data_IF_075616596217
#
_entry.id   IF_075616596217
#
_cell.length_a   1.000
_cell.length_b   1.000
_cell.length_c   1.000
_cell.angle_alpha   90.00
_cell.angle_beta   90.00
_cell.angle_gamma   90.00
#
_symmetry.space_group_name_H-M   'P 1'
#
loop_
_entity.id
_entity.type
_entity.pdbx_description
1 polymer ?
#
# COMPACT_ATOMS: atom_id res chain seq x y z
N UNK A 1 33.54 -23.60 -66.31
CA UNK A 1 32.20 -23.88 -64.96
C UNK A 1 32.51 -22.73 -64.21
N UNK A 2 31.35 -21.38 -64.55
CA UNK A 2 31.08 -20.32 -64.43
C UNK A 2 30.20 -20.00 -63.11
N UNK A 3 31.05 -19.94 -61.70
CA UNK A 3 30.14 -19.72 -60.18
C UNK A 3 29.89 -18.53 -60.44
N UNK A 4 27.94 -18.08 -60.05
CA UNK A 4 27.50 -17.10 -60.27
C UNK A 4 27.72 -16.66 -58.74
N UNK A 5 28.61 -15.64 -58.50
CA UNK A 5 28.48 -14.70 -57.36
C UNK A 5 26.98 -14.16 -56.82
N UNK A 6 26.46 -14.79 -56.11
CA UNK A 6 25.47 -13.78 -55.47
C UNK A 6 25.65 -12.52 -55.12
N UNK A 7 24.50 -11.53 -55.72
CA UNK A 7 24.56 -10.14 -55.10
C UNK A 7 24.48 -10.02 -53.77
N UNK A 8 25.27 -9.21 -52.59
CA UNK A 8 25.31 -9.22 -51.62
C UNK A 8 23.97 -7.97 -50.97
N UNK A 9 23.39 -7.49 -52.17
CA UNK A 9 22.48 -6.58 -52.15
C UNK A 9 20.90 -7.21 -51.63
N UNK A 10 20.74 -8.38 -51.67
CA UNK A 10 19.79 -9.16 -51.48
C UNK A 10 19.35 -9.38 -49.58
N UNK A 11 20.28 -9.61 -49.37
CA UNK A 11 20.74 -10.07 -47.57
C UNK A 11 20.15 -9.16 -47.19
N UNK A 12 20.54 -7.88 -47.33
CA UNK A 12 20.88 -6.63 -46.08
C UNK A 12 19.29 -6.30 -46.25
N UNK A 13 18.29 -6.42 -47.40
CA UNK A 13 17.17 -5.82 -47.54
C UNK A 13 16.28 -6.79 -46.82
N UNK A 14 16.48 -8.60 -46.57
CA UNK A 14 16.09 -9.10 -45.84
C UNK A 14 16.68 -8.84 -44.59
N UNK A 15 17.47 -8.36 -44.17
CA UNK A 15 17.62 -8.42 -42.20
C UNK A 15 17.14 -6.83 -42.06
N UNK A 16 16.87 -5.73 -43.00
CA UNK A 16 16.25 -4.76 -42.38
C UNK A 16 14.63 -4.90 -42.67
N UNK A 17 14.51 -5.63 -43.51
CA UNK A 17 13.12 -5.75 -43.48
C UNK A 17 12.61 -7.00 -41.65
N UNK A 18 13.44 -7.94 -41.53
CA UNK A 18 13.26 -8.97 -40.51
C UNK A 18 13.26 -7.45 -39.20
N UNK A 19 14.34 -6.90 -39.19
CA UNK A 19 14.67 -5.66 -37.94
C UNK A 19 13.48 -5.12 -38.13
N UNK A 20 12.90 -4.69 -39.64
CA UNK A 20 11.35 -3.75 -39.42
C UNK A 20 10.55 -4.66 -38.96
N UNK A 21 10.28 -6.35 -39.18
CA UNK A 21 8.91 -6.93 -39.08
C UNK A 21 9.14 -6.88 -37.18
N UNK A 22 10.49 -7.23 -36.87
CA UNK A 22 10.44 -7.72 -35.34
C UNK A 22 10.43 -6.22 -34.33
N UNK A 23 10.43 -4.64 -35.28
CA UNK A 23 9.96 -3.60 -34.24
C UNK A 23 8.63 -3.62 -34.42
N UNK A 24 7.82 -3.34 -35.13
CA UNK A 24 6.10 -3.58 -35.22
C UNK A 24 5.89 -5.03 -34.55
N UNK A 25 6.52 -5.91 -33.73
CA UNK A 25 6.37 -6.74 -33.17
C UNK A 25 6.37 -6.41 -31.51
N UNK A 26 6.39 -4.80 -31.55
CA UNK A 26 6.01 -4.39 -29.33
C UNK A 26 4.47 -4.74 -29.96
N UNK A 27 4.01 -5.94 -29.09
CA UNK A 27 2.88 -5.73 -28.82
C UNK A 27 2.42 -5.00 -27.77
N UNK A 28 1.50 -3.29 -27.77
CA UNK A 28 1.12 -2.70 -27.10
C UNK A 28 -0.29 -3.68 -26.30
N UNK A 29 -0.30 -4.12 -25.26
CA UNK A 29 -0.74 -4.16 -24.97
C UNK A 29 -2.41 -3.48 -24.62
N UNK A 30 -3.53 -4.48 -25.18
CA UNK A 30 -4.71 -3.72 -25.32
C UNK A 30 -4.82 -3.22 -23.72
N UNK A 31 -5.03 -2.19 -23.90
CA UNK A 31 -5.60 -1.08 -23.06
C UNK A 31 -6.78 0.22 -23.44
N UNK A 32 -7.36 0.15 -22.56
CA UNK A 32 -8.60 1.44 -23.24
C UNK A 32 -8.07 2.73 -22.88
N UNK A 33 -8.99 3.46 -23.56
CA UNK A 33 -8.54 4.94 -23.17
C UNK A 33 -7.63 5.06 -21.96
N UNK A 34 -6.40 6.00 -22.15
CA UNK A 34 -6.25 6.58 -20.43
C UNK A 34 -7.42 7.78 -19.74
N UNK A 35 -7.36 8.20 -18.33
CA UNK A 35 -8.26 9.32 -18.59
C UNK A 35 -7.33 10.53 -18.94
N UNK A 36 -8.17 11.41 -19.85
CA UNK A 36 -7.53 12.69 -20.07
C UNK A 36 -7.60 13.36 -18.67
N UNK A 37 -6.25 14.55 -18.42
CA UNK A 37 -5.88 14.97 -17.55
C UNK A 37 -7.22 16.07 -16.77
N UNK A 38 -7.70 16.60 -17.55
CA UNK A 38 -8.85 17.22 -17.37
C UNK A 38 -10.12 16.80 -16.68
N UNK A 39 -10.51 15.75 -16.93
CA UNK A 39 -11.86 14.49 -16.17
C UNK A 39 -10.78 13.30 -15.21
N UNK A 40 -9.42 13.78 -14.71
CA UNK A 40 -9.53 12.75 -13.63
C UNK A 40 -10.04 13.14 -12.26
N UNK A 41 -10.29 14.46 -12.23
CA UNK A 41 -11.23 14.78 -10.43
C UNK A 41 -12.53 14.35 -11.17
N UNK A 42 -13.22 14.11 -12.04
CA UNK A 42 -14.67 14.26 -12.38
C UNK A 42 -14.89 12.20 -12.33
N UNK A 43 -13.77 11.21 -12.16
CA UNK A 43 -13.84 9.68 -12.12
C UNK A 43 -14.80 9.29 -11.49
N UNK A 44 -15.35 8.26 -11.63
CA UNK A 44 -16.16 7.15 -10.92
C UNK A 44 -15.63 6.24 -11.12
N UNK A 45 -15.48 5.60 -9.98
CA UNK A 45 -15.42 3.61 -9.85
C UNK A 45 -16.63 3.27 -9.61
N UNK A 46 -17.50 2.17 -10.30
CA UNK A 46 -18.81 1.17 -9.86
C UNK A 46 -19.65 2.48 -9.98
N UNK A 47 -19.72 3.41 -9.67
CA UNK A 47 -20.53 4.63 -9.37
C UNK A 47 -20.65 4.77 -7.56
N UNK A 48 -19.51 3.91 -6.90
CA UNK A 48 -19.67 4.29 -5.59
C UNK A 48 -19.08 5.69 -4.94
N UNK A 49 -19.83 6.28 -3.93
CA UNK A 49 -19.83 7.55 -3.82
C UNK A 49 -18.44 7.71 -2.29
N UNK A 50 -17.26 8.61 -2.73
CA UNK A 50 -16.36 8.37 -1.49
C UNK A 50 -15.43 7.13 -1.70
N UNK A 51 -15.30 6.49 -2.81
CA UNK A 51 -14.92 5.25 -3.24
C UNK A 51 -13.18 5.43 -2.72
N UNK A 52 -12.87 6.91 -2.87
CA UNK A 52 -11.75 7.49 -2.97
C UNK A 52 -11.20 8.48 -2.90
N UNK A 53 -10.00 9.24 -2.97
CA UNK A 53 -9.45 10.33 -2.33
C UNK A 53 -8.40 11.06 -3.19
N UNK A 54 -8.46 12.31 -3.65
CA UNK A 54 -6.89 12.42 -4.62
C UNK A 54 -6.31 13.76 -3.61
N UNK A 55 -5.13 13.60 -3.43
CA UNK A 55 -4.27 13.96 -2.30
C UNK A 55 -4.65 15.64 -2.66
N UNK A 56 -4.80 15.97 -3.93
CA UNK A 56 -4.84 16.72 -4.55
C UNK A 56 -6.67 18.16 -4.20
N UNK A 57 -7.30 17.06 -3.50
CA UNK A 57 -9.01 17.72 -3.35
C UNK A 57 -8.89 17.07 -1.87
N UNK A 58 -8.19 18.03 -0.72
CA UNK A 58 -7.88 17.91 0.21
C UNK A 58 -9.72 18.01 1.05
N UNK A 59 -10.37 18.54 0.61
CA UNK A 59 -11.99 19.08 0.80
C UNK A 59 -12.91 17.69 0.95
N UNK A 60 -12.29 16.92 0.39
CA UNK A 60 -13.15 15.42 -0.18
C UNK A 60 -12.81 14.78 1.52
N UNK A 61 -11.57 14.37 1.49
CA UNK A 61 -11.11 14.01 2.23
C UNK A 61 -11.43 13.96 3.94
N UNK A 62 -11.10 15.64 4.23
CA UNK A 62 -11.75 16.29 5.59
C UNK A 62 -13.52 16.54 5.54
N UNK A 63 -13.68 15.78 4.79
CA UNK A 63 -15.27 15.83 4.47
C UNK A 63 -15.50 14.76 5.09
N UNK A 64 -14.92 13.58 4.52
CA UNK A 64 -14.91 12.28 5.03
C UNK A 64 -14.90 12.17 6.61
N UNK A 65 -13.70 12.45 7.23
CA UNK A 65 -13.47 12.49 8.30
C UNK A 65 -14.20 12.94 9.08
N UNK A 66 -15.03 14.29 8.96
CA UNK A 66 -16.21 14.65 9.12
C UNK A 66 -17.30 13.69 9.37
N UNK A 67 -17.81 12.88 8.29
CA UNK A 67 -18.81 12.22 8.74
C UNK A 67 -18.60 11.01 9.04
N UNK A 68 -17.08 10.47 9.25
CA UNK A 68 -16.51 9.29 10.34
C UNK A 68 -16.86 9.64 11.73
N UNK A 69 -16.50 11.26 12.56
CA UNK A 69 -16.88 11.87 13.78
C UNK A 69 -18.33 11.66 13.97
N UNK A 70 -19.39 11.98 13.16
CA UNK A 70 -20.58 11.87 12.87
C UNK A 70 -21.30 10.60 13.33
N UNK A 71 -20.58 9.47 12.71
CA UNK A 71 -20.74 8.28 12.48
C UNK A 71 -20.78 7.60 13.84
N UNK A 72 -19.27 7.91 14.34
CA UNK A 72 -18.56 7.70 15.87
C UNK A 72 -19.73 8.12 17.31
N UNK A 73 -19.74 9.31 16.70
CA UNK A 73 -20.68 9.82 17.76
C UNK A 73 -22.21 9.45 18.12
N UNK A 74 -22.58 9.21 17.00
CA UNK A 74 -24.02 8.56 16.67
C UNK A 74 -23.75 7.02 17.54
N UNK A 75 -22.85 6.23 16.91
CA UNK A 75 -22.72 5.17 17.41
C UNK A 75 -22.37 5.03 18.85
N UNK A 76 -21.63 5.78 19.46
CA UNK A 76 -21.41 5.86 21.15
C UNK A 76 -22.08 6.81 21.87
N UNK A 77 -23.39 7.46 20.89
CA UNK A 77 -24.56 8.23 21.95
C UNK A 77 -24.11 9.21 22.84
N UNK A 78 -23.14 10.38 22.14
CA UNK A 78 -22.23 11.15 22.19
C UNK A 78 -23.04 12.13 22.45
N UNK A 79 -23.15 13.22 23.63
CA UNK A 79 -23.81 14.38 23.49
C UNK A 79 -23.09 15.26 22.59
N UNK A 80 -24.28 16.09 21.79
CA UNK A 80 -22.97 17.27 20.81
C UNK A 80 -22.36 18.02 21.88
N UNK A 81 -21.21 18.25 20.83
CA UNK A 81 -20.04 19.34 21.53
C UNK A 81 -18.98 18.11 22.37
N UNK A 82 -19.49 16.66 22.43
CA UNK A 82 -18.61 16.37 23.42
C UNK A 82 -17.52 15.61 23.32
N UNK A 83 -16.65 14.95 24.59
CA UNK A 83 -15.66 14.55 24.48
C UNK A 83 -15.70 12.88 24.07
N UNK A 84 -15.10 12.46 23.13
CA UNK A 84 -15.11 11.25 22.76
C UNK A 84 -13.58 10.11 23.08
N UNK A 85 -13.72 9.27 22.83
CA UNK A 85 -12.80 8.53 23.25
C UNK A 85 -11.16 8.82 22.47
N UNK A 86 -10.38 8.06 23.29
CA UNK A 86 -8.81 8.63 22.35
C UNK A 86 -9.12 7.98 21.19
N UNK A 87 -8.56 8.54 20.21
CA UNK A 87 -8.80 8.33 18.84
C UNK A 87 -7.05 7.68 18.54
N UNK A 88 -6.61 6.50 18.21
CA UNK A 88 -5.87 6.08 18.01
C UNK A 88 -5.84 5.65 16.12
N UNK A 89 -4.82 5.93 15.98
CA UNK A 89 -3.91 6.24 14.41
C UNK A 89 -2.88 4.96 14.24
N UNK A 90 -3.39 4.44 12.75
CA UNK A 90 -2.26 3.78 12.33
C UNK A 90 -1.92 3.24 10.98
N UNK A 91 -0.81 3.56 10.59
CA UNK A 91 -0.18 3.62 9.67
C UNK A 91 0.61 2.78 9.02
N UNK A 92 1.08 1.55 8.56
CA UNK A 92 1.26 0.47 8.16
C UNK A 92 2.32 0.67 6.70
N UNK A 93 3.61 0.78 6.44
CA UNK A 93 4.39 0.94 5.53
C UNK A 93 4.78 -0.02 5.15
N UNK A 94 4.98 0.48 3.51
CA UNK A 94 5.59 -1.13 2.49
C UNK A 94 6.52 -1.64 2.85
N UNK A 95 7.43 -2.52 2.44
CA UNK A 95 8.10 -3.34 2.95
C UNK A 95 8.46 -4.80 2.01
N UNK A 96 7.39 -5.60 1.76
CA UNK A 96 7.67 -6.63 0.77
C UNK A 96 7.06 -7.53 2.15
N UNK A 97 8.28 -8.61 2.05
CA UNK A 97 8.43 -10.10 2.74
C UNK A 97 8.71 -9.29 4.65
N UNK A 98 9.37 -7.94 4.83
CA UNK A 98 9.53 -7.24 5.99
C UNK A 98 8.38 -7.12 6.55
N UNK A 99 6.83 -7.23 5.89
CA UNK A 99 5.67 -7.29 6.17
C UNK A 99 5.52 -8.31 7.48
N UNK A 100 6.30 -8.92 7.93
CA UNK A 100 6.33 -9.99 9.05
C UNK A 100 6.33 -9.00 10.40
N UNK A 101 7.30 -8.34 10.23
CA UNK A 101 8.01 -7.68 11.00
C UNK A 101 6.12 -6.90 11.90
N UNK A 102 5.71 -6.10 11.15
CA UNK A 102 4.08 -5.52 11.27
C UNK A 102 3.18 -6.49 11.54
N UNK A 103 2.97 -7.68 11.08
CA UNK A 103 2.64 -8.49 11.32
C UNK A 103 2.85 -9.31 12.80
N UNK A 104 3.85 -9.42 13.27
CA UNK A 104 4.54 -9.81 14.47
C UNK A 104 4.15 -8.57 15.76
N UNK A 105 4.35 -8.00 14.93
CA UNK A 105 4.23 -6.79 16.25
C UNK A 105 2.72 -6.37 16.79
N UNK A 106 1.86 -6.86 15.96
CA UNK A 106 0.65 -6.40 16.23
C UNK A 106 -0.09 -7.61 16.80
N UNK A 107 0.50 -8.90 16.47
CA UNK A 107 -0.19 -9.78 17.31
C UNK A 107 0.90 -10.40 18.61
N UNK A 108 1.64 -9.86 18.68
CA UNK A 108 2.46 -9.71 20.15
C UNK A 108 1.71 -8.52 20.55
N UNK A 109 1.25 -7.72 20.48
CA UNK A 109 0.70 -6.56 20.95
C UNK A 109 -0.26 -6.61 21.38
N UNK A 110 -1.46 -7.58 20.49
CA UNK A 110 -3.01 -7.88 21.29
C UNK A 110 -2.21 -9.03 22.25
N UNK A 111 -1.12 -10.01 22.11
CA UNK A 111 -0.66 -10.86 23.64
C UNK A 111 -0.22 -9.67 24.77
N UNK A 112 0.08 -9.08 25.01
CA UNK A 112 0.36 -7.58 25.56
C UNK A 112 -0.73 -7.80 26.01
N UNK A 113 -1.77 -7.50 25.63
CA UNK A 113 -3.53 -6.94 25.75
C UNK A 113 -3.42 -5.53 26.22
N UNK A 114 -2.82 -5.04 25.41
CA UNK A 114 -3.10 -3.23 25.41
C UNK A 114 -2.99 -2.27 23.77
N UNK A 115 -3.31 -3.69 22.93
CA UNK A 115 -3.69 -3.55 21.35
C UNK A 115 -4.87 -2.34 21.14
N UNK A 116 -4.37 -1.17 20.79
CA UNK A 116 -6.54 -0.37 20.70
C UNK A 116 -6.84 -0.79 19.33
N UNK A 117 -8.31 -0.25 19.64
CA UNK A 117 -9.12 -0.47 18.76
C UNK A 117 -8.74 0.79 17.61
N UNK A 118 -8.28 1.02 16.49
CA UNK A 118 -7.51 2.07 16.22
C UNK A 118 -9.45 2.82 15.00
N UNK A 119 -8.89 3.85 14.73
CA UNK A 119 -10.17 4.80 14.15
C UNK A 119 -9.92 4.95 12.99
N UNK A 120 -8.27 5.22 12.13
CA UNK A 120 -7.66 4.85 10.77
C UNK A 120 -7.00 3.84 10.71
N UNK A 121 -6.85 3.38 10.15
CA UNK A 121 -5.56 2.54 9.46
C UNK A 121 -5.20 2.94 7.52
N UNK A 122 -4.21 2.79 7.86
CA UNK A 122 -3.66 3.40 6.35
C UNK A 122 -2.66 1.95 6.15
N UNK A 123 -2.71 1.68 4.83
CA UNK A 123 -1.72 0.89 4.43
C UNK A 123 -0.89 1.22 3.17
N UNK A 124 0.43 0.70 2.67
CA UNK A 124 0.66 1.12 1.55
C UNK A 124 1.55 -0.91 1.31
N UNK A 125 1.74 -1.08 -0.07
CA UNK A 125 2.09 -2.37 -0.32
C UNK A 125 1.70 -3.60 0.40
N UNK A 126 3.03 -3.87 0.99
CA UNK A 126 2.65 -5.54 2.55
C UNK A 126 1.76 -4.25 3.56
N UNK A 127 2.11 -3.10 3.88
CA UNK A 127 1.33 -2.89 4.72
C UNK A 127 0.02 -2.57 4.43
N UNK A 128 -0.63 -2.50 3.11
CA UNK A 128 -2.36 -2.74 2.74
C UNK A 128 -2.38 -4.18 2.79
N UNK A 129 -1.90 -4.75 2.69
CA UNK A 129 -2.05 -6.40 2.92
C UNK A 129 -2.12 -6.97 4.65
N UNK A 130 -1.59 -5.82 5.24
CA UNK A 130 -1.96 -6.21 6.54
C UNK A 130 -2.90 -5.42 7.01
N UNK A 131 -3.62 -4.35 6.94
CA UNK A 131 -4.54 -3.22 7.02
C UNK A 131 -5.91 -3.26 7.54
N UNK A 132 -6.34 -4.39 6.56
CA UNK A 132 -7.43 -5.33 7.30
C UNK A 132 -7.67 -5.93 8.07
N UNK A 133 -6.56 -7.04 8.50
CA UNK A 133 -6.65 -7.26 10.07
C UNK A 133 -6.14 -6.71 11.01
N UNK A 134 -5.40 -5.55 10.73
CA UNK A 134 -4.90 -4.78 11.69
C UNK A 134 -6.11 -3.75 12.09
N UNK A 135 -7.26 -3.55 11.02
CA UNK A 135 -8.16 -2.75 11.19
C UNK A 135 -9.46 -3.42 12.02
N UNK A 136 -10.01 -4.88 11.78
CA UNK A 136 -10.40 -5.50 12.33
C UNK A 136 -10.57 -6.25 13.67
N UNK A 137 -8.70 -6.00 14.14
CA UNK A 137 -8.47 -6.29 15.40
C UNK A 137 -8.21 -8.10 15.71
N UNK A 138 -8.12 -8.40 16.92
CA UNK A 138 -7.48 -9.60 17.05
C UNK A 138 -8.52 -11.42 16.64
N UNK A 139 -9.29 -10.58 16.12
CA UNK A 139 -9.99 -11.89 15.97
C UNK A 139 -9.66 -12.61 14.22
N UNK A 140 -8.51 -11.42 13.81
CA UNK A 140 -7.90 -12.01 12.80
C UNK A 140 -6.59 -12.07 12.80
N UNK A 141 -6.17 -12.25 13.98
CA UNK A 141 -4.19 -12.59 14.07
C UNK A 141 -4.52 -13.61 13.68
N UNK A 142 -4.85 -14.94 13.99
CA UNK A 142 -4.75 -15.95 13.44
C UNK A 142 -4.21 -16.26 11.86
N UNK A 143 -5.31 -15.17 10.92
CA UNK A 143 -5.07 -15.39 9.78
C UNK A 143 -3.78 -14.42 9.39
N UNK A 144 -3.26 -12.87 10.05
CA UNK A 144 -2.49 -12.89 9.51
C UNK A 144 -1.16 -13.15 9.74
N UNK A 145 -1.10 -14.03 10.97
CA UNK A 145 -0.01 -15.32 11.49
C UNK A 145 0.44 -16.23 10.12
N UNK A 146 -0.56 -16.65 9.97
CA UNK A 146 -0.69 -17.67 9.19
C UNK A 146 -0.43 -16.83 7.21
N UNK A 147 -0.19 -15.54 7.56
CA UNK A 147 -0.20 -15.30 5.86
C UNK A 147 1.42 -14.79 5.75
N UNK A 148 1.88 -14.59 6.78
CA UNK A 148 3.42 -13.77 6.98
C UNK A 148 4.09 -14.89 7.68
N UNK A 149 3.74 -16.06 7.66
CA UNK A 149 4.68 -17.12 8.55
C UNK A 149 4.65 -18.76 7.51
N UNK A 150 3.53 -18.60 6.97
CA UNK A 150 3.18 -20.14 6.16
C UNK A 150 3.65 -19.72 5.03
N UNK A 151 3.58 -19.10 4.23
CA UNK A 151 3.49 -18.42 2.44
C UNK A 151 5.29 -17.85 2.02
N UNK A 152 5.36 -18.75 1.01
CA UNK A 152 6.33 -18.26 0.41
C UNK A 152 6.39 -17.28 -0.94
N UNK A 153 7.84 -17.18 -1.51
CA UNK A 153 7.94 -17.10 -3.22
C UNK A 153 6.88 -17.26 -4.35
N UNK A 154 6.57 -18.39 -4.09
CA UNK A 154 5.45 -19.16 -5.00
C UNK A 154 4.05 -18.77 -4.44
N UNK A 155 3.61 -18.42 -3.43
CA UNK A 155 2.24 -17.94 -3.10
C UNK A 155 2.07 -16.33 -3.22
N UNK A 156 3.19 -15.92 -4.37
CA UNK A 156 3.15 -14.31 -4.57
C UNK A 156 3.35 -14.27 -5.59
N UNK A 157 4.58 -14.44 -6.47
CA UNK A 157 4.44 -14.29 -7.67
C UNK A 157 5.51 -16.09 -8.44
N UNK A 158 4.94 -15.84 -9.88
CA UNK A 158 5.54 -16.82 -10.63
C UNK A 158 6.69 -16.09 -11.54
N UNK A 159 8.04 -16.63 -11.72
CA UNK A 159 9.01 -15.49 -12.41
C UNK A 159 8.79 -16.36 -14.06
N UNK A 160 8.80 -14.75 -15.08
CA UNK A 160 8.73 -14.99 -16.09
C UNK A 160 9.91 -15.24 -16.83
N UNK A 161 9.79 -15.74 -17.94
CA UNK A 161 11.06 -15.86 -18.75
C UNK A 161 11.50 -14.57 -18.80
N UNK A 162 13.55 -14.43 -19.47
CA UNK A 162 13.26 -13.38 -18.99
C UNK A 162 13.30 -12.11 -20.54
N UNK A 163 12.69 -12.96 -21.69
CA UNK A 163 12.14 -12.33 -22.44
C UNK A 163 10.86 -11.21 -22.23
N UNK A 164 10.48 -11.68 -20.99
CA UNK A 164 9.03 -10.89 -20.50
C UNK A 164 9.82 -9.53 -20.48
N UNK A 165 11.22 -9.09 -20.14
CA UNK A 165 11.32 -7.34 -20.05
C UNK A 165 11.54 -6.88 -21.34
N UNK A 166 11.26 -7.87 -22.41
CA UNK A 166 10.45 -6.85 -23.66
C UNK A 166 9.43 -7.00 -24.03
N UNK A 167 8.84 -7.90 -23.79
CA UNK A 167 7.67 -8.56 -24.51
C UNK A 167 6.23 -8.44 -23.47
N UNK A 168 6.66 -8.00 -21.98
CA UNK A 168 5.16 -7.87 -21.21
C UNK A 168 5.62 -6.55 -20.34
N UNK A 169 4.49 -6.32 -19.70
CA UNK A 169 4.27 -5.34 -18.25
C UNK A 169 5.12 -5.72 -17.55
N UNK A 170 5.67 -6.29 -16.99
CA UNK A 170 6.25 -7.07 -15.81
C UNK A 170 7.45 -8.60 -15.86
N UNK A 171 7.88 -8.91 -15.26
CA UNK A 171 8.72 -9.59 -15.33
C UNK A 171 7.90 -10.68 -13.99
N UNK A 172 7.20 -11.00 -13.44
CA UNK A 172 6.54 -11.70 -13.22
C UNK A 172 4.99 -11.49 -13.02
N UNK A 173 4.30 -12.72 -12.74
CA UNK A 173 2.57 -12.86 -12.73
C UNK A 173 2.44 -12.89 -11.28
N UNK A 174 1.85 -12.02 -10.96
CA UNK A 174 1.20 -11.98 -9.78
C UNK A 174 -0.05 -12.51 -9.41
N UNK A 175 -0.98 -13.46 -10.05
CA UNK A 175 -1.94 -14.18 -10.05
C UNK A 175 -2.09 -15.25 -8.77
N UNK A 176 -0.71 -15.70 -8.15
CA UNK A 176 -0.35 -16.58 -7.04
C UNK A 176 -0.77 -15.40 -5.74
N UNK A 177 -0.70 -14.16 -6.01
CA UNK A 177 -0.88 -12.88 -4.89
C UNK A 177 -1.97 -12.58 -5.01
N UNK A 178 -3.07 -12.73 -5.96
CA UNK A 178 -4.45 -12.57 -5.87
C UNK A 178 -5.01 -13.51 -5.58
N UNK A 179 -4.47 -15.01 -5.69
CA UNK A 179 -5.31 -15.99 -4.94
C UNK A 179 -5.21 -15.65 -3.25
N UNK A 180 -3.95 -15.32 -3.14
CA UNK A 180 -3.60 -15.13 -1.53
C UNK A 180 -4.44 -14.52 -0.73
N UNK A 181 -4.74 -13.16 -1.41
CA UNK A 181 -5.67 -11.79 -0.94
C UNK A 181 -7.01 -12.68 -1.05
N UNK A 182 -7.35 -13.23 -2.01
CA UNK A 182 -8.67 -13.76 -2.22
C UNK A 182 -9.16 -15.33 -1.51
N UNK A 183 -8.30 -15.46 -0.63
CA UNK A 183 -7.94 -16.70 0.40
C UNK A 183 -8.99 -16.38 1.94
N UNK A 184 -8.02 -15.08 1.78
CA UNK A 184 -8.26 -14.48 3.17
C UNK A 184 -9.05 -13.36 3.18
N UNK A 185 -9.26 -12.19 1.89
CA UNK A 185 -9.99 -11.20 2.13
C UNK A 185 -11.11 -11.79 1.40
N UNK A 186 -12.14 -12.26 2.09
CA UNK A 186 -13.42 -13.03 1.49
C UNK A 186 -15.19 -11.87 1.91
N UNK A 187 -16.13 -12.13 1.43
CA UNK A 187 -17.55 -11.77 1.68
C UNK A 187 -17.65 -11.35 3.89
N UNK A 188 -17.10 -12.31 4.47
CA UNK A 188 -17.43 -12.37 6.00
C UNK A 188 -16.26 -10.90 6.00
N UNK A 189 -14.98 -10.76 5.87
CA UNK A 189 -13.92 -9.88 6.18
C UNK A 189 -14.94 -8.17 5.44
N UNK A 190 -15.53 -8.49 4.30
CA UNK A 190 -15.91 -7.10 3.84
C UNK A 190 -17.23 -6.95 4.25
N UNK A 191 -17.25 -7.76 5.00
CA UNK A 191 -19.09 -7.13 5.82
C UNK A 191 -18.42 -6.78 6.48
N UNK A 192 -17.47 -7.00 7.83
CA UNK A 192 -16.65 -6.85 9.26
C UNK A 192 -16.46 -5.41 8.81
N UNK A 193 -15.79 -4.92 7.29
CA UNK A 193 -15.24 -3.85 7.60
C UNK A 193 -15.88 -2.79 7.00
N UNK A 194 -17.49 -2.79 6.43
CA UNK A 194 -18.82 -2.49 6.38
C UNK A 194 -19.55 -1.84 7.66
N UNK A 195 -19.26 -2.74 8.28
CA UNK A 195 -19.71 -3.01 9.87
C UNK A 195 -19.34 -1.55 10.96
N UNK A 196 -18.14 -1.97 11.06
CA UNK A 196 -16.61 -1.23 11.40
C UNK A 196 -16.23 0.06 10.38
N UNK A 197 -17.04 0.32 9.61
CA UNK A 197 -16.90 2.12 8.82
C UNK A 197 -18.76 2.30 9.26
N UNK A 198 -19.50 2.13 9.51
CA UNK A 198 -20.97 2.59 9.84
C UNK A 198 -20.33 3.13 11.50
N UNK A 199 -19.40 2.39 12.36
CA UNK A 199 -19.38 2.91 13.38
C UNK A 199 -18.05 4.14 13.71
N UNK A 200 -17.81 4.73 12.05
CA UNK A 200 -16.60 5.60 12.09
C UNK A 200 -15.48 5.80 12.15
N UNK A 201 -15.30 4.35 11.68
CA UNK A 201 -13.58 3.50 11.72
C UNK A 201 -13.22 4.23 10.11
N UNK A 202 -12.23 4.13 9.71
CA UNK A 202 -11.69 4.06 8.20
C UNK A 202 -10.66 3.29 8.33
N UNK A 203 -10.75 2.89 7.09
CA UNK A 203 -9.78 1.70 6.53
C UNK A 203 -9.19 2.56 5.01
N UNK A 204 -7.93 2.84 4.67
CA UNK A 204 -7.55 3.90 3.56
C UNK A 204 -6.52 2.67 3.27
N UNK A 205 -6.10 2.62 1.83
CA UNK A 205 -5.21 1.95 1.08
C UNK A 205 -4.93 2.79 0.32
N UNK A 206 -3.60 2.95 -0.02
CA UNK A 206 -2.73 3.86 -1.33
C UNK A 206 -2.37 3.45 -2.01
N UNK A 207 -2.67 3.75 -3.46
CA UNK A 207 -2.02 3.01 -5.09
C UNK A 207 -1.64 3.96 -5.83
N UNK A 208 -0.65 4.15 -6.45
CA UNK A 208 -0.36 5.32 -7.34
C UNK A 208 -0.87 4.91 -8.89
N UNK A 209 -1.43 6.00 -9.88
CA UNK A 209 -1.96 6.11 -10.62
C UNK A 209 -0.89 6.61 -11.16
N UNK A 210 -0.08 5.84 -12.26
CA UNK A 210 1.09 6.10 -13.28
C UNK A 210 0.85 7.16 -14.30
N UNK A 211 -0.44 6.77 -15.15
CA UNK A 211 -0.71 7.97 -15.70
C UNK A 211 -1.08 9.34 -15.28
N UNK A 212 -1.30 9.45 -14.28
CA UNK A 212 -1.17 11.08 -13.20
C UNK A 212 -0.33 11.54 -12.91
N UNK A 213 0.88 10.51 -12.26
CA UNK A 213 1.89 10.22 -11.07
C UNK A 213 1.37 10.71 -10.07
N UNK A 214 0.54 10.54 -9.72
CA UNK A 214 -0.54 11.02 -8.27
C UNK A 214 -0.91 9.85 -7.26
N UNK A 215 -0.59 10.04 -6.36
CA UNK A 215 -1.28 8.67 -4.85
C UNK A 215 -2.72 8.78 -4.87
N UNK A 216 -3.11 7.73 -4.78
CA UNK A 216 -4.70 7.65 -5.03
C UNK A 216 -4.89 7.02 -3.63
N UNK A 217 -5.79 7.35 -2.46
CA UNK A 217 -5.95 6.88 -1.28
C UNK A 217 -7.95 6.37 -1.39
N UNK A 218 -7.85 5.21 -1.19
CA UNK A 218 -8.81 4.40 -1.47
C UNK A 218 -9.58 4.55 0.16
N UNK A 219 -10.60 4.63 0.14
CA UNK A 219 -11.69 4.22 1.23
C UNK A 219 -12.37 2.77 0.92
N UNK A 220 -11.91 1.71 1.51
CA UNK A 220 -11.96 0.49 1.52
C UNK A 220 -13.59 0.18 2.53
N UNK A 221 -13.71 0.71 3.55
CA UNK A 221 -15.28 1.10 4.25
C UNK A 221 -16.43 1.84 3.24
N UNK A 222 -16.03 2.53 2.39
CA UNK A 222 -17.28 3.24 1.71
C UNK A 222 -17.28 2.06 0.62
N UNK A 223 -16.65 1.58 -0.01
CA UNK A 223 -16.42 0.00 -0.87
C UNK A 223 -17.22 -0.98 -0.42
N UNK A 224 -16.58 -1.65 0.57
CA UNK A 224 -17.34 -2.64 1.30
C UNK A 224 -18.71 -2.32 1.60
N UNK A 225 -19.11 -1.15 2.32
CA UNK A 225 -20.70 -0.60 2.34
C UNK A 225 -21.41 -0.54 0.96
N UNK A 226 -20.75 -0.32 0.00
CA UNK A 226 -21.79 0.50 -1.07
C UNK A 226 -22.83 -0.66 -1.74
N UNK A 227 -22.74 -2.08 -1.12
CA UNK A 227 -23.48 -2.79 -1.75
C UNK A 227 -23.16 -3.33 -3.03
N UNK A 228 -22.69 -2.83 -3.64
CA UNK A 228 -21.87 -3.15 -5.33
C UNK A 228 -21.89 -4.33 -5.14
N UNK A 229 -22.05 -5.82 -5.98
CA UNK A 229 -21.46 -6.67 -6.30
C UNK A 229 -20.34 -7.31 -6.47
N UNK A 230 -19.67 -5.89 -7.18
CA UNK A 230 -18.21 -6.16 -7.75
C UNK A 230 -17.43 -5.61 -6.31
N UNK A 231 -17.71 -4.60 -5.76
CA UNK A 231 -17.11 -4.38 -3.95
C UNK A 231 -15.61 -4.77 -3.61
N UNK A 232 -16.41 -6.17 -3.43
CA UNK A 232 -14.98 -7.51 -2.99
C UNK A 232 -14.31 -7.66 -4.08
N UNK A 233 -14.38 -8.14 -5.39
CA UNK A 233 -13.52 -7.87 -6.60
C UNK A 233 -12.66 -6.45 -6.31
N UNK A 234 -12.79 -5.17 -6.37
CA UNK A 234 -12.47 -4.01 -6.07
C UNK A 234 -11.26 -3.87 -5.23
N UNK A 235 -11.84 -4.15 -4.25
CA UNK A 235 -11.34 -4.34 -2.88
C UNK A 235 -9.68 -5.50 -2.86
N UNK A 236 -9.89 -6.82 -3.59
CA UNK A 236 -8.87 -7.00 -3.91
C UNK A 236 -7.98 -7.06 -4.98
N UNK A 237 -8.46 -5.80 -5.89
CA UNK A 237 -7.30 -5.47 -6.84
C UNK A 237 -7.05 -4.04 -6.39
N UNK A 238 -7.51 -3.33 -5.11
CA UNK A 238 -6.62 -2.19 -4.55
C UNK A 238 -5.41 -2.57 -3.95
N UNK A 239 -5.96 -3.79 -3.14
CA UNK A 239 -4.32 -4.54 -2.10
C UNK A 239 -3.57 -5.03 -3.21
N UNK A 240 -3.74 -5.80 -4.44
CA UNK A 240 -3.11 -6.07 -5.04
C UNK A 240 -2.19 -5.38 -5.67
N UNK A 241 -2.83 -3.85 -6.37
CA UNK A 241 -2.22 -2.74 -7.00
C UNK A 241 -1.36 -2.30 -5.82
N UNK A 242 -2.07 -1.90 -4.99
CA UNK A 242 -0.70 -1.01 -3.48
C UNK A 242 0.29 -2.20 -3.67
N UNK A 243 0.36 -3.42 -3.87
CA UNK A 243 1.46 -4.52 -3.78
C UNK A 243 1.97 -4.47 -5.32
N UNK A 244 2.20 -4.05 -6.32
CA UNK A 244 2.54 -4.05 -7.76
C UNK A 244 3.69 -2.92 -7.56
N UNK A 245 4.58 -3.96 -7.36
CA UNK A 245 6.27 -3.02 -7.32
C UNK A 245 6.68 -2.56 -9.04
N UNK A 246 6.23 -2.07 -9.51
CA UNK A 246 7.01 -1.21 -10.51
C UNK A 246 7.95 -2.01 -11.23
N UNK A 247 7.82 -2.51 -12.77
CA UNK A 247 8.82 -2.97 -13.26
C UNK A 247 9.08 -4.78 -12.74
N UNK A 248 8.66 -5.01 -11.31
CA UNK A 248 8.60 -6.33 -10.66
C UNK A 248 7.12 -7.39 -10.88
N UNK A 249 6.69 -6.73 -11.15
CA UNK A 249 4.80 -7.38 -10.67
C UNK A 249 3.66 -6.08 -12.08
N UNK A 250 3.04 -6.29 -12.10
CA UNK A 250 2.27 -6.51 -13.36
C UNK A 250 1.39 -4.61 -12.68
N UNK A 251 1.35 -4.02 -13.73
CA UNK A 251 0.33 -2.94 -12.98
C UNK A 251 -1.18 -3.80 -12.69
N UNK A 252 -2.16 -3.37 -11.86
CA UNK A 252 -3.65 -3.59 -12.20
C UNK A 252 -4.41 -2.17 -12.62
N UNK A 253 -5.23 -2.73 -13.73
CA UNK A 253 -5.93 -1.52 -14.27
C UNK A 253 -7.20 -1.38 -14.07
N UNK A 254 -7.85 -0.23 -13.81
CA UNK A 254 -9.21 0.11 -12.89
C UNK A 254 -9.95 0.75 -14.07
N UNK A 255 -11.38 0.06 -14.51
CA UNK A 255 -12.25 0.78 -15.43
C UNK A 255 -12.50 1.89 -14.37
N UNK A 256 -13.19 2.92 -14.94
CA UNK A 256 -13.48 4.21 -14.30
C UNK A 256 -14.40 5.20 -15.78
N UNK A 257 -15.19 5.55 -15.17
CA UNK A 257 -16.59 6.59 -15.52
C UNK A 257 -16.05 7.95 -15.58
N UNK A 258 -15.97 9.05 -16.81
CA UNK A 258 -15.74 10.17 -16.17
C UNK A 258 -17.15 10.49 -17.63
N UNK A 259 -18.17 11.63 -17.09
CA UNK A 259 -18.75 12.27 -17.89
C UNK A 259 -19.79 11.19 -18.66
N UNK A 260 -20.45 9.78 -18.39
CA UNK A 260 -20.37 8.70 -19.27
C UNK A 260 -19.56 8.25 -19.83
N UNK A 261 -18.38 8.39 -20.58
CA UNK A 261 -17.34 7.27 -21.16
C UNK A 261 -16.67 6.71 -20.18
N UNK A 262 -16.19 6.07 -20.73
CA UNK A 262 -15.28 4.84 -20.52
C UNK A 262 -13.67 4.55 -20.14
N UNK A 263 -13.15 4.68 -19.53
CA UNK A 263 -11.96 4.92 -19.19
C UNK A 263 -11.18 3.41 -18.96
N UNK A 264 -9.76 3.96 -18.38
CA UNK A 264 -8.91 2.65 -18.09
C UNK A 264 -7.80 3.62 -17.11
N UNK A 265 -7.78 3.32 -15.82
CA UNK A 265 -6.44 4.10 -14.81
C UNK A 265 -5.66 2.56 -14.88
N UNK A 266 -4.18 3.00 -14.69
CA UNK A 266 -2.77 2.48 -14.63
C UNK A 266 -2.71 2.48 -13.23
N UNK A 267 -2.30 1.49 -12.41
CA UNK A 267 -2.08 1.77 -11.03
C UNK A 267 -0.68 0.54 -10.51
N UNK A 268 -0.73 1.14 -9.95
CA UNK A 268 0.92 0.37 -9.64
C UNK A 268 0.93 0.49 -7.99
N UNK A 269 1.98 0.14 -7.11
CA UNK A 269 2.70 -0.54 -5.06
C UNK A 269 2.45 1.58 -4.78
N UNK A 270 1.62 1.62 -4.35
CA UNK A 270 1.48 3.23 -3.37
C UNK A 270 3.04 3.70 -2.84
N UNK A 271 4.07 2.98 -2.86
CA UNK A 271 5.36 3.14 -2.45
C UNK A 271 6.34 3.69 -3.72
N UNK A 272 5.60 3.67 -4.81
CA UNK A 272 6.12 4.82 -5.73
C UNK A 272 6.20 5.99 -5.47
N UNK A 273 5.21 6.53 -4.37
CA UNK A 273 4.66 8.07 -4.42
C UNK A 273 5.49 8.48 -3.20
N UNK A 274 4.81 7.17 -1.87
CA UNK A 274 5.00 7.21 -0.39
C UNK A 274 4.71 6.19 0.26
N UNK A 275 5.74 5.50 0.95
CA UNK A 275 5.90 4.09 1.69
C UNK A 275 4.74 4.17 2.81
N UNK A 276 4.31 5.39 3.53
CA UNK A 276 3.59 4.95 4.08
C UNK A 276 2.76 6.44 4.77
N UNK A 277 1.47 6.68 4.80
CA UNK A 277 0.78 7.73 5.15
C UNK A 277 -0.12 8.05 6.79
N UNK A 278 -0.45 8.66 6.99
CA UNK A 278 -1.91 9.12 8.30
C UNK A 278 -3.00 9.64 7.40
N UNK A 279 -2.43 11.33 6.69
CA UNK A 279 -3.15 11.56 5.84
C UNK A 279 -2.31 12.97 5.13
N UNK A 280 -2.87 13.08 4.28
CA UNK A 280 -2.22 14.18 3.04
C UNK A 280 -1.77 14.98 4.16
N UNK A 281 -0.29 15.60 3.91
CA UNK A 281 -0.08 16.99 4.44
C UNK A 281 -1.10 18.21 4.43
N UNK A 282 -2.14 18.11 3.35
CA UNK A 282 -2.48 19.51 2.93
C UNK A 282 -4.09 19.35 4.06
N UNK A 283 -4.35 17.69 4.57
CA UNK A 283 -5.25 17.39 5.70
C UNK A 283 -5.62 18.18 6.82
N UNK A 284 -5.95 18.61 7.52
CA UNK A 284 -5.72 19.19 9.31
C UNK A 284 -6.76 18.13 10.03
N UNK A 285 -6.85 16.92 10.72
CA UNK A 285 -7.19 16.61 11.39
C UNK A 285 -8.24 17.34 12.44
N UNK A 286 -7.45 18.47 12.97
CA UNK A 286 -8.13 19.15 13.81
C UNK A 286 -9.34 20.20 13.24
N UNK A 287 -9.33 20.33 12.01
CA UNK A 287 -10.42 21.14 11.20
C UNK A 287 -11.66 20.19 11.46
N UNK A 288 -11.73 18.80 11.09
CA UNK A 288 -12.56 18.20 11.61
C UNK A 288 -13.24 17.73 12.54
N UNK A 289 -12.30 17.83 13.27
CA UNK A 289 -12.98 18.49 15.01
C UNK A 289 -13.68 19.34 14.89
N UNK A 290 -12.83 20.20 14.92
CA UNK A 290 -13.47 22.23 15.39
C UNK A 290 -14.99 21.99 14.79
N UNK A 291 -14.75 21.55 13.06
CA UNK A 291 -15.90 21.51 12.38
C UNK A 291 -17.54 20.84 12.90
N UNK A 292 -17.00 19.93 13.95
CA UNK A 292 -17.83 18.61 14.55
C UNK A 292 -18.42 19.43 15.93
N UNK A 293 -17.74 20.13 16.26
CA UNK A 293 -17.85 20.46 17.94
C UNK A 293 -17.27 19.79 18.79
N UNK A 294 -16.77 18.35 18.29
CA UNK A 294 -16.21 17.19 18.95
C UNK A 294 -14.76 17.48 19.33
N UNK A 295 -14.25 16.80 20.78
CA UNK A 295 -13.03 16.99 21.05
C UNK A 295 -12.54 15.80 21.15
N UNK A 296 -11.24 15.46 21.20
CA UNK A 296 -10.32 13.69 21.45
C UNK A 296 -8.80 14.06 21.88
N UNK A 297 -8.36 12.93 22.27
CA UNK A 297 -7.03 12.96 22.82
C UNK A 297 -6.48 12.07 21.27
N UNK A 298 -5.07 12.46 20.74
CA UNK A 298 -5.06 12.01 19.45
C UNK A 298 -3.80 11.11 19.59
N UNK A 299 -3.59 9.73 19.32
CA UNK A 299 -2.47 8.96 19.27
C UNK A 299 -2.19 7.91 18.13
N UNK A 300 -0.96 8.39 17.15
CA UNK A 300 -0.90 7.78 15.86
C UNK A 300 0.32 6.92 16.14
N UNK A 301 0.56 6.02 15.70
CA UNK A 301 1.09 4.38 15.82
C UNK A 301 1.56 4.35 14.27
N UNK A 302 3.12 4.09 13.80
CA UNK A 302 3.21 4.01 12.77
C UNK A 302 3.96 2.74 12.57
N UNK A 303 4.03 1.82 12.24
CA UNK A 303 4.89 0.78 11.81
C UNK A 303 5.52 0.16 10.41
N UNK A 304 7.00 0.70 10.23
CA UNK A 304 7.76 0.55 9.44
C UNK A 304 8.07 -0.66 9.25
N UNK A 305 7.91 -1.08 8.36
CA UNK A 305 7.97 -2.76 7.95
C UNK A 305 9.35 -2.79 6.50
N UNK A 306 10.30 -2.06 7.64
CA UNK A 306 11.82 -2.31 7.11
C UNK A 306 12.86 -1.29 8.03
N UNK A 307 13.83 -1.48 7.85
CA UNK A 307 15.26 -0.77 8.13
C UNK A 307 15.08 0.49 8.33
N UNK A 308 15.40 1.22 8.76
CA UNK A 308 15.93 2.97 8.59
C UNK A 308 17.13 3.14 7.66
N UNK A 309 18.31 2.46 8.30
CA UNK A 309 19.55 2.24 7.24
C UNK A 309 19.17 1.47 5.64
N UNK A 310 19.87 1.98 4.99
CA UNK A 310 19.89 0.71 4.16
C UNK A 310 20.86 -0.36 3.80
N UNK A 311 20.51 -1.75 3.50
CA UNK A 311 21.66 -2.85 3.72
C UNK A 311 22.78 -2.54 2.31
N UNK A 312 23.88 -2.92 2.50
CA UNK A 312 25.14 -2.82 1.41
C UNK A 312 24.51 -3.51 0.45
N UNK A 313 25.13 -3.58 -0.07
CA UNK A 313 24.63 -4.50 -1.79
C UNK A 313 25.61 -4.37 -2.83
N UNK A 314 26.57 -5.63 -3.05
CA UNK A 314 27.01 -5.66 -4.22
C UNK A 314 26.31 -5.26 -5.35
N UNK A 315 26.42 -4.25 -6.11
CA UNK A 315 25.46 -4.45 -7.54
C UNK A 315 26.24 -4.52 -8.45
N UNK A 316 25.48 -5.65 -9.62
CA UNK A 316 26.43 -5.75 -10.56
C UNK A 316 26.48 -5.08 -11.65
N UNK A 317 27.62 -4.38 -12.53
CA UNK A 317 27.29 -3.19 -13.96
C UNK A 317 26.85 -3.83 -14.53
N UNK A 318 25.23 -4.11 -14.76
CA UNK A 318 24.23 -4.17 -15.57
C UNK A 318 23.07 -3.28 -15.31
N UNK A 319 22.38 -3.11 -16.59
CA UNK A 319 21.09 -1.67 -16.44
C UNK A 319 20.50 -2.15 -15.56
N UNK A 320 19.87 -3.68 -15.72
CA UNK A 320 18.50 -3.95 -15.18
C UNK A 320 18.92 -3.60 -13.41
N UNK A 321 20.53 -4.65 -13.00
CA UNK A 321 20.58 -4.22 -11.80
C UNK A 321 20.83 -3.14 -11.12
N UNK A 322 21.36 -2.21 -11.89
CA UNK A 322 21.58 -0.62 -11.73
C UNK A 322 20.35 -0.11 -11.44
N UNK A 323 19.14 -0.34 -12.12
CA UNK A 323 17.97 0.53 -12.05
C UNK A 323 17.24 0.09 -11.21
N UNK A 324 17.02 -1.43 -10.68
CA UNK A 324 16.62 -1.74 -9.64
C UNK A 324 17.09 -1.30 -8.16
N UNK A 325 18.29 -1.45 -7.64
CA UNK A 325 19.30 -0.90 -6.94
C UNK A 325 18.55 0.86 -6.85
N UNK A 326 18.80 1.35 -7.71
CA UNK A 326 18.39 2.62 -7.68
C UNK A 326 16.80 3.06 -7.41
N UNK A 327 16.01 2.12 -7.60
CA UNK A 327 14.34 2.33 -7.15
C UNK A 327 14.28 2.32 -6.14
N UNK A 328 15.03 1.00 -5.87
CA UNK A 328 15.06 0.33 -4.05
C UNK A 328 15.29 1.32 -3.11
N UNK A 329 16.38 2.11 -3.65
CA UNK A 329 17.23 3.35 -2.93
C UNK A 329 16.60 4.28 -2.72
N UNK A 330 15.94 4.79 -4.01
CA UNK A 330 14.91 6.21 -4.16
C UNK A 330 13.67 6.04 -3.12
N UNK A 331 13.05 4.59 -3.18
CA UNK A 331 11.91 3.94 -2.11
C UNK A 331 11.89 3.90 -0.72
N UNK A 332 13.27 3.58 -0.37
CA UNK A 332 13.79 3.49 1.17
C UNK A 332 13.76 4.60 1.83
N UNK A 333 14.21 5.76 0.61
CA UNK A 333 14.57 7.12 1.19
C UNK A 333 13.26 7.99 0.98
N UNK A 334 12.25 7.39 0.38
CA UNK A 334 11.36 8.02 0.35
C UNK A 334 9.98 7.78 1.46
N UNK A 335 10.09 6.72 2.01
CA UNK A 335 10.06 6.23 3.09
C UNK A 335 10.35 6.77 4.79
N UNK A 336 11.99 6.98 4.60
CA UNK A 336 12.14 7.96 5.54
C UNK A 336 11.44 9.17 5.79
N UNK A 337 11.73 9.78 4.19
CA UNK A 337 11.15 11.38 4.27
C UNK A 337 9.16 11.34 4.99
N UNK A 338 8.71 9.75 4.98
CA UNK A 338 7.28 9.82 5.11
C UNK A 338 7.09 9.90 6.66
N UNK A 339 8.32 9.68 7.24
CA UNK A 339 8.20 9.61 9.08
C UNK A 339 8.49 10.79 9.62
N UNK A 340 9.07 11.56 8.84
CA UNK A 340 9.01 12.87 8.80
C UNK A 340 8.02 13.60 9.14
N UNK A 341 7.91 13.52 7.70
CA UNK A 341 6.29 14.35 7.07
C UNK A 341 5.21 14.08 8.15
N UNK A 342 4.62 12.83 8.51
CA UNK A 342 3.76 12.18 9.72
C UNK A 342 4.48 12.52 10.68
N UNK A 343 5.52 12.74 11.44
CA UNK A 343 6.06 13.65 12.63
C UNK A 343 5.15 14.94 12.31
N UNK A 344 5.70 15.74 11.54
CA UNK A 344 5.56 17.23 11.56
C UNK A 344 3.50 17.37 11.59
N UNK A 345 3.13 16.20 10.82
CA UNK A 345 1.56 16.37 11.04
C UNK A 345 1.21 15.74 11.86
N UNK A 346 0.98 15.21 12.91
CA UNK A 346 1.00 14.90 14.19
C UNK A 346 1.43 15.59 14.99
N UNK A 347 2.29 16.29 15.04
CA UNK A 347 3.15 18.18 15.83
C UNK A 347 1.71 18.96 15.50
N UNK A 348 1.32 19.11 14.44
CA UNK A 348 0.38 19.89 14.02
C UNK A 348 -1.16 19.69 14.38
N UNK A 349 -1.57 18.39 14.36
CA UNK A 349 -2.63 17.91 14.76
C UNK A 349 -2.35 17.66 16.16
N UNK A 350 -1.81 18.07 17.27
CA UNK A 350 -1.44 18.10 18.68
C UNK A 350 -1.93 16.25 18.90
N UNK A 351 -1.19 15.11 17.95
CA UNK A 351 -1.03 14.05 18.31
C UNK A 351 0.15 13.01 18.92
N UNK A 352 0.16 12.59 19.77
CA UNK A 352 1.30 11.60 20.29
C UNK A 352 1.70 10.88 18.89
N UNK A 353 2.75 10.84 18.84
CA UNK A 353 3.70 9.93 17.40
C UNK A 353 4.45 8.62 18.23
N UNK A 354 4.22 7.79 17.82
CA UNK A 354 4.85 6.05 18.39
C UNK A 354 5.37 5.69 17.08
N UNK A 355 6.66 5.46 16.68
CA UNK A 355 7.15 4.95 15.75
C UNK A 355 7.83 3.35 15.85
N UNK A 356 7.51 2.10 15.26
CA UNK A 356 8.66 0.97 15.44
C UNK A 356 8.87 0.54 14.22
N UNK A 357 10.04 0.08 13.91
CA UNK A 357 10.68 -0.39 13.16
C UNK A 357 11.71 -1.61 13.05
N UNK A 358 12.25 -2.19 11.89
CA UNK A 358 13.47 -2.78 12.53
C UNK A 358 14.34 -2.97 12.94
N UNK A 359 14.95 -2.84 14.11
CA UNK A 359 15.83 -2.79 15.01
C UNK A 359 17.39 -3.19 13.72
N UNK A 360 18.54 -2.40 14.44
CA UNK A 360 19.73 -3.57 14.15
C UNK A 360 20.24 -4.57 14.91
N UNK A 361 19.20 -5.12 15.99
CA UNK A 361 19.86 -5.61 16.59
C UNK A 361 18.76 -7.09 15.72
N UNK A 362 18.46 -7.03 14.73
CA UNK A 362 17.47 -8.05 14.33
C UNK A 362 18.65 -8.31 13.19
N UNK A 363 19.27 -10.14 12.91
CA UNK A 363 20.14 -10.69 12.41
C UNK A 363 19.07 -12.16 11.74
N UNK A 364 19.02 -12.08 10.68
CA UNK A 364 18.74 -13.25 9.80
C UNK A 364 19.09 -13.41 8.45
N UNK A 365 19.42 -14.92 7.52
CA UNK A 365 19.55 -14.85 6.99
C UNK A 365 18.37 -14.79 5.92
N UNK A 366 18.77 -13.69 4.86
CA UNK A 366 17.76 -13.47 3.53
C UNK A 366 18.05 -13.76 2.25
N UNK A 367 18.06 -15.50 2.01
CA UNK A 367 18.03 -15.85 0.58
C UNK A 367 17.83 -15.47 -0.58
N UNK A 368 16.59 -15.34 -0.20
CA UNK A 368 16.02 -14.89 -1.53
C UNK A 368 14.12 -14.12 -1.52
N UNK A 369 13.66 -13.23 -2.08
CA UNK A 369 12.56 -12.61 -1.31
C UNK A 369 11.19 -13.42 -1.05
N UNK A 370 10.92 -13.25 -0.49
CA UNK A 370 9.50 -14.27 0.30
C UNK A 370 9.79 -15.11 0.98
N UNK A 371 11.42 -15.50 1.80
CA UNK A 371 11.81 -16.40 2.17
C UNK A 371 11.54 -16.68 3.78
N UNK A 372 10.45 -17.81 3.46
CA UNK A 372 9.68 -18.02 4.75
C UNK A 372 10.60 -18.17 6.40
N UNK A 373 11.63 -18.88 5.93
CA UNK A 373 13.05 -18.88 6.99
C UNK A 373 13.01 -17.20 7.91
N UNK A 374 13.17 -16.73 6.82
CA UNK A 374 13.43 -14.90 7.34
C UNK A 374 12.24 -14.21 7.91
N UNK A 375 11.27 -14.15 6.87
CA UNK A 375 9.78 -14.37 7.31
C UNK A 375 9.19 -14.29 8.95
N UNK A 376 9.45 -16.44 9.26
CA UNK A 376 9.40 -16.46 10.71
C UNK A 376 10.25 -15.90 11.14
N UNK A 377 11.52 -15.90 11.22
CA UNK A 377 12.71 -15.01 12.22
C UNK A 377 12.13 -13.40 12.52
N UNK A 378 11.48 -12.94 11.65
CA UNK A 378 11.46 -11.57 11.84
C UNK A 378 10.02 -11.45 12.35
N UNK A 379 9.10 -11.85 12.13
CA UNK A 379 7.65 -12.16 12.75
C UNK A 379 8.12 -12.44 14.70
N UNK A 380 8.90 -13.67 14.69
CA UNK A 380 9.28 -13.63 15.86
C UNK A 380 9.98 -12.67 16.96
N UNK A 381 10.69 -12.38 16.16
CA UNK A 381 11.36 -10.62 16.62
C UNK A 381 10.61 -9.68 16.99
N UNK A 382 9.57 -9.62 16.54
CA UNK A 382 8.65 -8.27 16.65
C UNK A 382 7.93 -8.86 17.49
N UNK A 383 7.32 -10.02 17.59
CA UNK A 383 6.23 -10.67 18.27
C UNK A 383 7.05 -10.57 19.74
N UNK A 384 8.04 -10.95 20.29
CA UNK A 384 8.38 -11.28 21.21
C UNK A 384 8.31 -9.98 21.77
N UNK A 385 9.24 -9.10 21.10
CA UNK A 385 9.33 -7.45 21.55
C UNK A 385 8.02 -7.18 21.75
N UNK A 386 7.22 -6.95 21.09
CA UNK A 386 5.65 -6.24 21.34
C UNK A 386 4.95 -6.65 22.57
N UNK A 387 5.07 -8.11 22.67
CA UNK A 387 4.61 -9.26 24.12
C UNK A 387 5.11 -8.56 25.20
N UNK A 388 6.46 -8.11 25.33
CA UNK A 388 6.88 -7.74 26.36
C UNK A 388 6.65 -6.11 26.20
N UNK A 389 5.85 -5.40 25.65
CA UNK A 389 6.02 -3.74 25.56
C UNK A 389 6.61 -3.39 24.96
N UNK A 390 6.36 -2.92 23.51
CA UNK A 390 7.49 -2.20 21.93
C UNK A 390 7.61 -0.79 22.87
N UNK A 391 8.89 -0.68 22.40
CA UNK A 391 9.68 0.37 22.68
C UNK A 391 9.51 1.72 21.88
N UNK A 392 8.26 2.02 22.10
CA UNK A 392 7.96 2.71 20.41
C UNK A 392 9.13 4.09 20.30
N UNK A 393 9.18 4.43 19.67
CA UNK A 393 9.92 5.86 19.34
C UNK A 393 9.14 7.34 19.21
N UNK A 394 9.00 8.25 20.18
CA UNK A 394 8.48 9.38 20.21
C UNK A 394 8.75 10.49 19.49
N UNK A 395 10.12 9.78 18.74
CA UNK A 395 10.36 11.08 17.29
C UNK A 395 11.24 10.39 16.35
N UNK A 396 11.25 10.69 15.02
CA UNK A 396 11.89 9.74 14.22
C UNK A 396 13.45 10.28 14.90
N UNK A 397 14.65 9.38 14.04
CA UNK A 397 15.62 9.94 14.60
C UNK A 397 16.42 11.15 13.45
N UNK A 398 17.06 11.48 14.91
CA UNK A 398 17.96 13.30 14.65
C UNK A 398 16.80 13.69 15.21
N UNK A 399 15.61 13.74 15.70
CA UNK A 399 14.71 14.69 16.69
C UNK A 399 15.03 14.71 18.06
N UNK A 400 16.07 15.56 18.48
CA UNK A 400 15.86 15.39 20.24
C UNK A 400 14.52 14.87 20.84
N UNK A 401 14.51 14.14 22.05
CA UNK A 401 13.18 13.68 22.71
C UNK A 401 13.21 14.95 22.77
N UNK A 402 12.26 15.32 22.88
CA UNK A 402 11.73 16.93 23.87
C UNK A 402 10.97 16.24 25.44
N UNK A 403 12.02 16.28 26.06
CA UNK A 403 11.34 15.74 27.83
C UNK A 403 9.77 16.21 27.51
N UNK A 404 9.27 15.48 28.38
CA UNK A 404 7.63 16.13 28.67
C UNK A 404 7.74 15.98 29.91
#
# INVERSE_FOLDING_TARGET
MRIKVASPKHGIVWLISACVLLLSACSTFDRKNAVPPELRRETSILGIPNARFFVDQPAQMSAEQERALIREAKYLRASHSGALPTGYFLSLSGGGDDGAFGAGLLVGWTAHGDRPSFKLVTGVSTGALIAPFAFLGPEYDAALTDVYTNINQSNIFEKRFITAAVTDDALSDTSPLYATISKYVDEHMMARIAEEYEKGRLLAIQTTDLDAGYPVIWNVGAIAKSGSPEALNLIRHIMLASASIPAAFPPVMFDVEARGAPYQEMHVDGGAVSQAFLVPPSVNPHLALAATGYHRKMVAYIIRNSRLTTEWTDVERQTLSIAQRAVATMINYNGVGDFYRMYMTTRRANAEFNLAYIGDDFHADHKEAFDTGYMRALYRYAFDKAARGYPWQDAPPGFAHTAR
#
